data_IF_350232408389
#
_entry.id   IF_350232408389
#
_cell.length_a   1.000
_cell.length_b   1.000
_cell.length_c   1.000
_cell.angle_alpha   90.00
_cell.angle_beta   90.00
_cell.angle_gamma   90.00
#
_symmetry.space_group_name_H-M   'P 1'
#
loop_
_entity.id
_entity.type
_entity.pdbx_description
1 polymer ?
#
# COMPACT_ATOMS: atom_id res chain seq x y z
N UNK A 1 -18.74 -3.13 -7.82
CA UNK A 1 -18.39 -3.81 -8.56
C UNK A 1 -17.71 -3.78 -9.86
N UNK A 2 -16.44 -4.02 -10.02
CA UNK A 2 -16.29 -4.21 -11.25
C UNK A 2 -15.49 -5.36 -12.10
N UNK A 3 -15.33 -5.65 -13.30
CA UNK A 3 -15.30 -6.96 -13.82
C UNK A 3 -14.19 -6.48 -15.14
N UNK A 4 -13.00 -7.66 -15.24
CA UNK A 4 -12.07 -7.73 -16.04
C UNK A 4 -12.60 -8.80 -16.84
N UNK A 5 -12.45 -8.83 -18.31
CA UNK A 5 -12.22 -9.91 -19.04
C UNK A 5 -10.92 -10.07 -19.33
N UNK A 6 -10.40 -11.35 -19.59
CA UNK A 6 -8.89 -11.61 -20.37
C UNK A 6 -8.74 -12.48 -20.76
N UNK A 7 -7.98 -12.51 -22.02
CA UNK A 7 -8.67 -12.89 -23.40
C UNK A 7 -6.76 -13.37 -23.89
N UNK A 8 -6.79 -14.87 -24.82
CA UNK A 8 -5.45 -15.26 -25.20
C UNK A 8 -5.34 -16.16 -26.17
N UNK A 9 -4.93 -15.70 -27.31
CA UNK A 9 -5.06 -16.98 -28.22
C UNK A 9 -4.40 -18.38 -28.04
N UNK A 10 -3.64 -18.27 -27.32
CA UNK A 10 -2.53 -19.13 -26.96
C UNK A 10 -3.42 -20.56 -26.22
N UNK A 11 -2.92 -21.72 -26.48
CA UNK A 11 -3.99 -23.00 -25.66
C UNK A 11 -3.17 -23.14 -24.20
N UNK A 12 -2.68 -22.55 -23.78
CA UNK A 12 -2.52 -22.85 -22.23
C UNK A 12 -3.36 -21.91 -21.79
N UNK A 13 -3.36 -22.42 -20.19
CA UNK A 13 -4.60 -22.00 -19.27
C UNK A 13 -4.12 -20.95 -18.73
N UNK A 14 -5.01 -19.49 -18.67
CA UNK A 14 -4.54 -18.14 -18.67
C UNK A 14 -4.64 -17.56 -17.13
N UNK A 15 -6.01 -18.57 -16.05
CA UNK A 15 -6.06 -18.42 -15.15
C UNK A 15 -5.67 -18.74 -14.16
N UNK A 16 -4.33 -19.92 -13.64
CA UNK A 16 -3.46 -20.24 -13.16
C UNK A 16 -2.28 -19.61 -13.11
N UNK A 17 -1.59 -18.82 -14.38
CA UNK A 17 -1.13 -17.82 -14.78
C UNK A 17 -1.22 -16.40 -14.18
N UNK A 18 -2.73 -16.44 -14.70
CA UNK A 18 -3.27 -14.76 -13.50
C UNK A 18 -3.35 -15.00 -12.52
N UNK A 19 -3.47 -15.78 -11.80
CA UNK A 19 -4.18 -16.16 -9.93
C UNK A 19 -2.25 -16.48 -9.57
N UNK A 20 -1.25 -17.03 -10.00
CA UNK A 20 -0.15 -17.03 -9.32
C UNK A 20 0.45 -15.63 -9.76
N UNK A 21 0.41 -14.70 -10.57
CA UNK A 21 0.51 -13.23 -10.63
C UNK A 21 -0.07 -12.37 -9.29
N UNK A 22 -1.17 -12.60 -9.39
CA UNK A 22 -1.82 -11.97 -8.24
C UNK A 22 -1.53 -12.40 -6.88
N UNK A 23 -1.56 -13.72 -6.20
CA UNK A 23 -0.91 -14.37 -5.51
C UNK A 23 0.95 -13.47 -5.21
N UNK A 24 1.61 -13.56 -5.76
CA UNK A 24 2.70 -13.03 -5.92
C UNK A 24 2.89 -11.73 -5.39
N UNK A 25 2.09 -10.41 -6.29
CA UNK A 25 1.57 -9.79 -5.67
C UNK A 25 1.22 -8.90 -4.55
N UNK A 26 0.11 -9.83 -3.96
CA UNK A 26 -0.12 -9.58 -2.70
C UNK A 26 1.19 -10.17 -1.48
N UNK A 27 1.91 -10.58 -2.01
CA UNK A 27 2.91 -11.59 -1.04
C UNK A 27 4.30 -9.80 -0.77
N UNK A 28 4.74 -9.32 -2.08
CA UNK A 28 5.17 -8.13 -2.16
C UNK A 28 4.35 -6.61 -1.82
N UNK A 29 3.15 -6.60 -1.89
CA UNK A 29 2.02 -5.58 -1.50
C UNK A 29 2.47 -5.87 0.49
N UNK A 30 2.39 -7.00 1.22
CA UNK A 30 2.46 -6.83 2.76
C UNK A 30 3.84 -7.27 2.73
N UNK A 31 4.94 -7.23 2.22
CA UNK A 31 6.39 -7.28 2.44
C UNK A 31 6.68 -5.52 2.22
N UNK A 32 6.19 -4.97 1.82
CA UNK A 32 5.90 -3.54 1.48
C UNK A 32 5.26 -2.71 3.01
N UNK A 33 4.23 -3.15 2.67
CA UNK A 33 3.10 -2.33 3.75
C UNK A 33 4.04 -2.90 5.42
N UNK A 34 4.47 -3.77 5.22
CA UNK A 34 5.73 -3.85 6.81
C UNK A 34 6.44 -3.50 6.88
N UNK A 35 7.11 -2.84 5.64
CA UNK A 35 8.43 -2.02 5.98
C UNK A 35 7.81 -0.41 5.95
N UNK A 36 7.21 0.04 5.29
CA UNK A 36 6.26 1.14 5.50
C UNK A 36 6.04 1.25 7.03
N UNK A 37 5.10 0.51 7.34
CA UNK A 37 4.96 0.65 8.85
C UNK A 37 6.31 0.79 10.08
N UNK A 38 7.12 -0.27 9.37
CA UNK A 38 8.17 -0.12 10.10
C UNK A 38 9.01 1.31 10.38
N UNK A 39 8.81 2.29 9.04
CA UNK A 39 9.53 3.44 9.06
C UNK A 39 9.02 4.50 9.29
N UNK A 40 7.17 4.37 9.61
CA UNK A 40 6.49 5.26 10.06
C UNK A 40 6.84 5.02 11.45
N UNK A 41 7.06 3.96 12.28
CA UNK A 41 7.55 4.22 13.55
C UNK A 41 8.90 4.04 14.38
N UNK A 42 9.51 4.59 13.12
CA UNK A 42 10.81 5.03 13.50
C UNK A 42 10.90 6.43 13.76
N UNK A 43 10.23 7.22 12.78
CA UNK A 43 9.46 8.56 12.20
C UNK A 43 8.94 9.05 13.84
N UNK A 44 7.92 8.27 14.27
CA UNK A 44 7.04 8.31 15.57
C UNK A 44 7.88 7.98 16.98
N UNK A 45 8.78 7.26 16.98
CA UNK A 45 9.97 6.94 18.10
C UNK A 45 11.06 8.68 18.27
N UNK A 46 11.48 8.80 17.10
CA UNK A 46 12.22 9.86 16.63
C UNK A 46 11.53 10.96 17.23
N UNK A 47 10.70 11.76 16.94
CA UNK A 47 9.84 13.06 16.89
C UNK A 47 9.35 12.81 18.18
N UNK A 48 8.71 11.71 19.16
CA UNK A 48 8.21 11.55 20.23
C UNK A 48 7.02 11.30 19.84
N UNK A 49 6.49 11.22 18.83
CA UNK A 49 5.09 11.89 18.32
C UNK A 49 3.97 10.93 17.38
N UNK A 50 2.96 10.27 18.05
CA UNK A 50 2.01 9.53 16.95
C UNK A 50 1.82 10.11 15.73
N UNK A 51 1.58 9.19 14.86
CA UNK A 51 1.24 9.91 13.34
C UNK A 51 0.04 10.80 13.22
N UNK A 52 -0.77 10.06 13.84
CA UNK A 52 -2.11 10.65 14.28
C UNK A 52 -2.50 11.98 14.65
N UNK A 53 -1.15 12.74 15.96
CA UNK A 53 -1.37 13.87 15.89
C UNK A 53 -0.32 14.37 15.05
N UNK A 54 0.80 13.82 14.65
CA UNK A 54 1.53 14.60 13.05
C UNK A 54 0.52 15.03 12.22
N UNK A 55 -0.09 13.90 11.41
CA UNK A 55 -1.06 14.47 10.44
C UNK A 55 -1.92 15.53 10.60
N UNK A 56 -2.92 15.65 12.23
CA UNK A 56 -2.98 17.10 12.16
C UNK A 56 -2.59 18.08 12.34
N UNK A 57 -1.62 18.16 12.70
CA UNK A 57 -0.19 19.36 13.02
C UNK A 57 0.17 19.63 11.52
N UNK A 58 0.42 19.07 10.65
CA UNK A 58 0.92 19.18 8.93
C UNK A 58 -0.23 19.80 8.40
N UNK A 59 -1.59 18.89 8.38
CA UNK A 59 -2.61 19.37 7.75
C UNK A 59 -2.97 20.70 8.19
N UNK A 60 -2.76 21.13 9.38
CA UNK A 60 -3.05 22.50 9.91
C UNK A 60 -2.01 23.92 9.98
N UNK A 61 -1.01 23.47 9.26
CA UNK A 61 0.65 24.17 8.64
C UNK A 61 1.15 24.63 10.04
N UNK A 62 1.29 23.86 11.08
CA UNK A 62 1.61 23.84 12.32
C UNK A 62 2.60 23.50 12.74
N UNK A 63 3.63 22.79 12.22
CA UNK A 63 4.71 22.14 11.96
C UNK A 63 5.57 23.08 10.99
N UNK A 64 6.67 23.74 11.39
CA UNK A 64 8.09 24.03 10.65
C UNK A 64 7.99 22.80 9.42
N UNK A 65 8.28 23.23 8.27
CA UNK A 65 8.58 22.33 6.97
C UNK A 65 10.42 21.69 7.24
N UNK A 66 10.20 20.76 7.04
CA UNK A 66 11.51 19.63 6.82
C UNK A 66 11.73 18.65 6.32
N UNK A 67 12.86 18.55 6.11
CA UNK A 67 13.29 17.18 5.44
C UNK A 67 12.14 15.68 5.66
N UNK A 68 12.45 16.13 7.16
CA UNK A 68 11.71 14.12 8.09
C UNK A 68 10.38 14.21 7.84
N UNK A 69 9.74 15.63 8.05
CA UNK A 69 8.35 15.49 8.00
C UNK A 69 7.87 15.68 6.51
N UNK A 70 8.65 15.68 5.91
CA UNK A 70 8.03 15.59 4.21
C UNK A 70 8.27 13.98 3.61
N UNK A 71 9.45 13.72 4.30
CA UNK A 71 9.64 12.08 4.22
C UNK A 71 8.32 10.86 4.70
N UNK A 72 8.07 11.55 6.18
CA UNK A 72 7.16 10.86 7.24
C UNK A 72 5.70 11.06 6.21
N UNK A 73 5.36 12.18 6.03
CA UNK A 73 3.92 11.97 5.34
C UNK A 73 4.02 11.45 4.17
N UNK A 74 5.08 11.40 3.45
CA UNK A 74 5.44 10.44 2.11
C UNK A 74 5.33 9.00 2.53
N UNK A 75 5.64 8.12 3.49
CA UNK A 75 5.81 7.34 3.90
C UNK A 75 4.30 6.49 4.30
N UNK A 76 3.64 7.52 5.06
CA UNK A 76 1.87 7.33 5.23
C UNK A 76 1.24 7.29 4.41
N UNK A 77 1.69 7.89 3.06
CA UNK A 77 0.57 8.07 1.91
C UNK A 77 0.96 7.36 0.58
N UNK A 78 2.14 6.44 1.41
CA UNK A 78 2.71 5.30 0.41
C UNK A 78 2.06 3.76 1.19
N UNK A 79 1.89 4.31 2.79
CA UNK A 79 1.31 2.81 3.02
C UNK A 79 -0.12 3.34 2.89
N UNK A 80 -1.24 3.66 2.78
CA UNK A 80 -2.43 4.12 2.02
C UNK A 80 -2.73 3.46 0.91
N UNK A 81 -1.48 3.70 -0.36
CA UNK A 81 -1.97 2.95 -1.29
C UNK A 81 -1.50 1.85 -1.36
N UNK A 82 -0.28 1.33 -0.38
CA UNK A 82 -0.31 -0.29 -0.77
C UNK A 82 -1.14 -0.79 -0.05
N UNK A 83 -1.91 -0.76 0.76
CA UNK A 83 -3.09 -1.12 1.81
C UNK A 83 -4.01 -1.37 0.79
N UNK A 84 -5.02 0.07 0.31
CA UNK A 84 -5.40 0.08 -0.68
C UNK A 84 -5.29 -1.14 -1.77
N UNK A 85 -4.51 -1.12 -2.28
CA UNK A 85 -3.88 -2.07 -3.64
C UNK A 85 -3.95 -3.33 -2.78
N UNK A 86 -4.17 -4.13 -1.85
CA UNK A 86 -3.79 -5.14 -1.38
C UNK A 86 -5.10 -5.51 -0.81
N UNK A 87 -6.33 -4.56 -0.53
CA UNK A 87 -7.46 -4.74 -0.12
C UNK A 87 -8.29 -4.87 -1.79
N UNK A 88 -7.59 -4.31 -2.75
CA UNK A 88 -8.32 -4.59 -4.43
C UNK A 88 -7.87 -6.12 -4.61
N UNK A 89 -6.95 -6.07 -4.33
CA UNK A 89 -6.25 -7.65 -5.06
C UNK A 89 -7.00 -8.70 -3.85
N UNK A 90 -7.07 -8.70 -3.08
CA UNK A 90 -7.83 -9.68 -1.69
C UNK A 90 -9.47 -9.87 -2.06
N UNK A 91 -9.97 -8.84 -2.70
CA UNK A 91 -11.16 -8.73 -3.47
C UNK A 91 -10.81 -9.56 -4.70
N UNK A 92 -10.22 -9.79 -5.33
CA UNK A 92 -10.46 -10.28 -6.62
C UNK A 92 -11.12 -12.15 -6.59
N UNK A 93 -11.67 -12.12 -7.32
CA UNK A 93 -12.19 -13.35 -7.61
C UNK A 93 -12.31 -14.24 -9.05
N UNK A 94 -12.03 -15.18 -9.63
CA UNK A 94 -12.51 -15.36 -10.44
C UNK A 94 -13.34 -16.21 -10.67
N UNK A 95 -14.26 -15.56 -12.44
CA UNK A 95 -15.93 -16.35 -12.47
C UNK A 95 -15.70 -17.74 -12.77
N UNK A 96 -16.51 -18.20 -12.20
CA UNK A 96 -17.24 -20.11 -12.34
C UNK A 96 -17.62 -20.02 -13.90
#
# INVERSE_FOLDING_TARGET
MTKLTLISSKKQPLKPLVEAAIQNELRLLKVGIDKTKRRIKEYELQNKMATDKFLRLFEQDKLEENLDFAEWIGEYRLLERLEQKEETLEEVKFAD
#
